data_IF_303113924893
#
_entry.id   IF_303113924893
#
_cell.length_a   1.000
_cell.length_b   1.000
_cell.length_c   1.000
_cell.angle_alpha   90.00
_cell.angle_beta   90.00
_cell.angle_gamma   90.00
#
_symmetry.space_group_name_H-M   'P 1'
#
loop_
_entity.id
_entity.type
_entity.pdbx_description
1 polymer ?
#
# COMPACT_ATOMS: atom_id res chain seq x y z
N UNK A 1 14.96 5.04 22.12
CA UNK A 1 14.60 5.35 20.92
C UNK A 1 13.41 4.79 20.52
N UNK A 2 12.34 4.66 20.83
CA UNK A 2 11.24 4.24 19.67
C UNK A 2 11.25 4.42 18.30
N UNK A 3 11.95 3.51 17.39
CA UNK A 3 12.07 3.59 16.07
C UNK A 3 10.64 4.11 15.35
N UNK A 4 9.77 5.21 14.70
CA UNK A 4 8.32 5.28 14.20
C UNK A 4 8.16 4.14 12.86
N UNK A 5 7.32 3.42 13.82
CA UNK A 5 6.94 2.37 12.81
C UNK A 5 6.21 2.93 11.87
N UNK A 6 6.69 1.76 10.32
CA UNK A 6 5.71 2.29 9.25
C UNK A 6 4.62 2.31 9.32
N UNK A 7 3.73 3.19 8.33
CA UNK A 7 2.52 3.07 7.80
C UNK A 7 2.63 2.72 6.29
N UNK A 8 2.32 1.28 5.77
CA UNK A 8 2.43 1.03 4.55
C UNK A 8 0.71 1.52 3.76
N UNK A 9 1.14 1.07 2.76
CA UNK A 9 0.18 2.12 1.71
C UNK A 9 0.20 1.48 0.48
N UNK A 10 -0.84 0.23 -0.23
CA UNK A 10 -1.33 0.15 -1.15
C UNK A 10 -1.42 0.78 -2.00
N UNK A 11 -1.25 0.24 -3.88
CA UNK A 11 -2.08 1.06 -4.61
C UNK A 11 -3.55 1.89 -4.46
N UNK A 12 -4.31 0.96 -4.06
CA UNK A 12 -5.96 1.82 -4.00
C UNK A 12 -5.68 2.68 -2.55
N UNK A 13 -5.15 3.01 -1.52
CA UNK A 13 -4.62 4.28 -0.81
C UNK A 13 -4.00 4.99 -1.73
N UNK A 14 -2.98 4.86 -2.14
CA UNK A 14 -2.43 5.88 -2.69
C UNK A 14 -3.47 6.57 -4.01
N UNK A 15 -3.76 5.75 -5.27
CA UNK A 15 -5.02 6.15 -5.59
C UNK A 15 -6.26 7.36 -5.23
N UNK A 16 -6.67 7.03 -3.84
CA UNK A 16 -7.67 7.63 -3.35
C UNK A 16 -6.80 9.08 -3.05
N UNK A 17 -5.50 9.28 -3.10
CA UNK A 17 -4.79 10.57 -2.88
C UNK A 17 -4.93 11.67 -3.86
N UNK A 18 -4.56 10.93 -4.85
CA UNK A 18 -4.86 11.44 -6.20
C UNK A 18 -6.19 11.59 -6.63
N UNK A 19 -7.02 11.13 -6.16
CA UNK A 19 -8.78 10.66 -7.04
C UNK A 19 -9.52 11.31 -5.70
N UNK A 20 -10.48 12.47 -5.95
CA UNK A 20 -11.52 12.47 -4.63
C UNK A 20 -12.21 11.22 -5.03
N UNK A 21 -12.60 10.49 -3.59
CA UNK A 21 -13.65 9.91 -3.47
C UNK A 21 -14.10 9.90 -2.01
N UNK A 22 -14.84 9.28 -1.62
CA UNK A 22 -15.93 9.04 -0.51
C UNK A 22 -14.62 8.93 0.77
N UNK A 23 -13.65 8.23 1.04
CA UNK A 23 -13.03 8.10 2.13
C UNK A 23 -11.70 8.79 1.99
N UNK A 24 -11.52 9.61 0.87
CA UNK A 24 -9.90 9.92 0.51
C UNK A 24 -9.94 11.39 1.95
N UNK A 25 -10.70 12.00 2.33
CA UNK A 25 -10.88 13.01 3.45
C UNK A 25 -10.49 12.20 4.46
N UNK A 26 -11.01 11.25 4.73
CA UNK A 26 -10.94 10.21 6.18
C UNK A 26 -9.14 9.76 6.22
N UNK A 27 -8.98 9.68 4.87
CA UNK A 27 -7.34 8.63 4.85
C UNK A 27 -6.63 10.29 4.87
N UNK A 28 -6.74 11.32 4.11
CA UNK A 28 -5.57 12.09 4.19
C UNK A 28 -5.38 13.00 5.88
N UNK A 29 -6.55 12.71 6.98
CA UNK A 29 -6.68 12.42 8.02
C UNK A 29 -5.91 11.89 8.90
N UNK A 30 -6.30 10.33 8.50
CA UNK A 30 -5.41 10.00 9.26
C UNK A 30 -3.83 9.31 9.10
N UNK A 31 -3.59 9.83 7.73
CA UNK A 31 -2.08 9.83 7.67
C UNK A 31 -1.11 11.41 7.86
N UNK A 32 -1.78 12.41 8.42
CA UNK A 32 -1.46 13.70 8.73
C UNK A 32 0.12 13.76 9.68
N UNK A 33 -0.30 12.63 10.73
CA UNK A 33 0.76 12.54 11.60
C UNK A 33 1.99 11.42 11.36
N UNK A 34 1.41 10.49 10.44
CA UNK A 34 2.02 9.31 10.42
C UNK A 34 3.03 9.30 9.56
N UNK A 35 4.27 9.04 10.05
CA UNK A 35 5.51 9.03 8.81
C UNK A 35 5.99 7.58 9.81
N UNK A 36 7.36 7.07 8.83
CA UNK A 36 7.62 7.02 7.75
C UNK A 36 6.32 6.22 7.18
N UNK A 37 5.75 6.74 5.74
CA UNK A 37 4.85 6.30 4.78
C UNK A 37 5.70 5.85 3.41
N UNK A 38 5.59 4.55 3.42
CA UNK A 38 5.94 3.57 2.89
C UNK A 38 5.08 2.60 2.07
N UNK A 39 5.68 1.91 0.71
CA UNK A 39 4.90 1.27 -0.21
C UNK A 39 5.71 0.31 -0.75
N UNK A 40 5.60 -1.13 -1.28
CA UNK A 40 6.42 -1.36 -2.60
C UNK A 40 6.80 -0.66 -3.66
N UNK A 41 8.14 -1.13 -4.04
CA UNK A 41 7.96 -0.23 -5.70
C UNK A 41 6.92 -0.60 -6.61
N UNK A 42 6.40 -1.62 -6.61
CA UNK A 42 4.85 -1.98 -7.55
C UNK A 42 4.21 -1.12 -7.73
N UNK A 43 3.85 -0.06 -7.12
CA UNK A 43 3.00 1.07 -6.71
C UNK A 43 3.31 1.91 -7.50
N UNK A 44 4.38 1.96 -8.32
CA UNK A 44 5.02 2.91 -9.66
C UNK A 44 3.95 2.17 -10.66
N UNK A 45 3.68 1.05 -11.04
CA UNK A 45 3.35 0.64 -11.85
C UNK A 45 1.58 0.59 -11.98
N UNK A 46 1.33 0.42 -10.79
CA UNK A 46 -0.50 -0.29 -10.43
C UNK A 46 -0.84 1.45 -10.42
N UNK A 47 -0.43 2.23 -9.97
CA UNK A 47 -0.59 3.74 -9.51
C UNK A 47 -1.08 4.54 -10.93
N UNK A 48 0.23 4.44 -11.47
CA UNK A 48 0.43 4.73 -12.64
C UNK A 48 -1.29 4.41 -13.94
N UNK A 49 -1.06 2.95 -13.91
CA UNK A 49 -2.04 2.13 -14.42
C UNK A 49 -3.59 2.56 -14.01
N UNK A 50 -3.84 2.71 -13.18
CA UNK A 50 -5.32 2.66 -12.52
C UNK A 50 -5.11 4.37 -12.83
N UNK A 51 -4.75 5.41 -13.01
CA UNK A 51 -5.11 6.58 -13.30
C UNK A 51 -4.88 7.05 -14.65
N UNK A 52 -4.39 5.82 -15.37
CA UNK A 52 -4.08 6.37 -16.82
C UNK A 52 -5.68 6.36 -17.94
N UNK A 53 -6.97 6.06 -17.00
CA UNK A 53 -8.32 6.21 -17.90
C UNK A 53 -8.59 7.76 -17.51
N UNK A 54 -7.90 8.59 -16.43
CA UNK A 54 -8.64 10.19 -16.33
C UNK A 54 -7.08 10.67 -16.55
N UNK A 55 -6.49 10.09 -17.33
CA UNK A 55 -5.07 11.07 -18.19
C UNK A 55 -4.08 11.38 -17.72
N UNK A 56 -2.90 12.47 -18.41
CA UNK A 56 -1.91 12.50 -18.08
C UNK A 56 -1.34 13.23 -16.72
N UNK A 57 -2.41 14.52 -16.42
CA UNK A 57 -2.44 15.15 -15.54
C UNK A 57 -2.73 13.95 -13.61
N UNK A 58 -3.24 13.26 -14.24
CA UNK A 58 -3.68 12.26 -12.91
C UNK A 58 -2.08 11.53 -12.88
N UNK A 59 -1.95 10.57 -13.79
CA UNK A 59 -1.07 10.12 -13.89
C UNK A 59 0.47 10.61 -13.20
N UNK A 60 0.64 11.60 -13.53
CA UNK A 60 1.83 12.86 -13.26
C UNK A 60 1.43 13.00 -11.66
N UNK A 61 0.25 13.67 -11.26
CA UNK A 61 0.02 13.56 -9.70
C UNK A 61 0.04 12.67 -9.05
N UNK A 62 -0.06 11.41 -9.27
CA UNK A 62 0.41 9.96 -8.81
C UNK A 62 1.53 9.98 -8.43
N UNK A 63 2.78 10.34 -9.72
CA UNK A 63 4.18 10.30 -9.46
C UNK A 63 4.53 11.09 -8.10
N UNK A 64 3.52 12.54 -8.38
CA UNK A 64 4.10 13.20 -7.28
C UNK A 64 3.94 12.91 -5.53
N UNK A 65 3.03 11.97 -5.49
CA UNK A 65 2.55 11.60 -4.15
C UNK A 65 3.49 10.22 -3.84
N UNK A 66 3.66 9.44 -5.12
CA UNK A 66 5.07 8.00 -4.95
C UNK A 66 6.24 8.69 -4.73
N UNK A 67 6.73 9.77 -5.14
CA UNK A 67 8.05 10.34 -4.79
C UNK A 67 7.83 10.78 -3.19
N UNK A 68 6.94 11.09 -2.45
CA UNK A 68 7.20 11.07 -1.09
C UNK A 68 6.89 10.10 -0.14
N UNK A 69 6.86 8.96 -0.82
CA UNK A 69 6.71 7.58 -0.60
C UNK A 69 8.41 6.88 -0.23
N UNK A 70 8.62 6.16 0.82
CA UNK A 70 9.85 5.43 0.39
C UNK A 70 9.34 3.95 0.08
N UNK A 71 10.14 3.91 -0.98
CA UNK A 71 9.65 2.23 -2.14
C UNK A 71 10.58 1.33 -1.51
N UNK A 72 10.01 0.23 -1.16
CA UNK A 72 10.29 -0.92 -0.68
C UNK A 72 10.54 -1.51 -2.38
N UNK A 73 11.61 -2.18 -2.43
CA UNK A 73 12.04 -2.96 -3.00
C UNK A 73 11.75 -4.70 -3.42
N UNK A 74 11.15 -4.44 -4.79
CA UNK A 74 10.40 -6.07 -4.51
C UNK A 74 11.92 -6.96 -4.74
N UNK A 75 12.23 -7.86 -4.38
CA UNK A 75 13.35 -9.11 -4.42
C UNK A 75 12.73 -10.15 -4.44
N UNK A 76 13.81 -10.94 -4.81
CA UNK A 76 13.58 -12.39 -4.93
C UNK A 76 12.65 -13.65 -3.59
N UNK A 77 13.11 -12.70 -2.51
CA UNK A 77 12.49 -12.89 -1.40
C UNK A 77 10.93 -12.56 -1.13
N UNK A 78 11.09 -11.55 -1.85
CA UNK A 78 9.58 -11.10 -1.39
C UNK A 78 8.71 -11.65 -2.73
N UNK A 79 9.32 -12.12 -4.35
CA UNK A 79 8.62 -13.02 -5.18
C UNK A 79 7.97 -14.10 -4.09
N UNK A 80 9.30 -14.77 -3.93
CA UNK A 80 9.52 -16.22 -3.55
C UNK A 80 7.96 -16.44 -2.02
N UNK A 81 8.06 -15.71 -1.07
CA UNK A 81 7.32 -14.93 0.10
C UNK A 81 5.65 -15.03 -0.63
N UNK A 82 5.58 -14.07 -1.68
CA UNK A 82 4.43 -14.02 -1.93
C UNK A 82 3.82 -15.39 -2.52
N UNK A 83 4.78 -15.75 -3.51
CA UNK A 83 4.03 -17.42 -3.93
C UNK A 83 3.77 -18.31 -3.40
N UNK A 84 3.98 -18.40 -1.87
CA UNK A 84 3.27 -18.96 -0.55
C UNK A 84 2.19 -18.63 0.26
N UNK A 85 2.14 -17.33 0.30
CA UNK A 85 1.01 -16.55 0.70
C UNK A 85 -0.79 -17.34 0.73
N UNK A 86 -1.30 -17.73 1.42
CA UNK A 86 -2.86 -18.34 1.28
C UNK A 86 -4.03 -17.13 1.97
N UNK A 87 -4.57 -17.20 1.19
CA UNK A 87 -5.57 -17.72 0.46
C UNK A 87 -5.22 -17.77 -1.23
N UNK A 88 -5.21 -18.90 -2.01
CA UNK A 88 -5.38 -18.67 -3.31
C UNK A 88 -5.53 -18.22 -4.29
N UNK A 89 -6.86 -17.25 -3.55
CA UNK A 89 -7.92 -16.16 -3.65
C UNK A 89 -7.40 -14.84 -3.73
N UNK A 90 -6.07 -14.77 -3.29
CA UNK A 90 -5.37 -13.28 -2.96
C UNK A 90 -4.91 -13.34 -4.11
N UNK A 91 -4.80 -11.80 -5.21
CA UNK A 91 -4.11 -11.72 -6.53
C UNK A 91 -2.65 -11.61 -5.97
N UNK A 92 -2.29 -12.20 -7.33
CA UNK A 92 -0.49 -11.91 -7.02
C UNK A 92 0.24 -10.76 -6.59
N UNK A 93 -0.53 -10.07 -7.37
CA UNK A 93 -0.14 -8.27 -6.92
C UNK A 93 -0.34 -7.69 -5.76
N UNK A 94 -1.61 -8.10 -5.08
CA UNK A 94 -1.99 -8.19 -3.62
C UNK A 94 -0.62 -9.16 -2.43
N UNK A 95 -0.81 -10.40 -3.13
CA UNK A 95 0.22 -11.01 -2.41
C UNK A 95 1.89 -10.08 -2.33
N UNK A 96 1.97 -9.95 -3.32
CA UNK A 96 3.50 -9.51 -3.40
C UNK A 96 3.18 -7.66 -2.51
N UNK A 97 2.29 -6.88 -2.44
CA UNK A 97 1.88 -6.19 -1.52
C UNK A 97 2.27 -6.56 0.10
N UNK A 98 1.20 -7.70 0.56
CA UNK A 98 1.19 -8.88 1.90
C UNK A 98 2.94 -9.22 2.12
N UNK A 99 3.19 -9.62 0.88
CA UNK A 99 4.89 -9.92 0.96
C UNK A 99 5.56 -8.96 1.28
N UNK A 100 5.64 -7.63 0.39
CA UNK A 100 6.83 -6.67 1.30
C UNK A 100 6.10 -5.95 2.41
N UNK A 101 4.76 -5.66 2.84
CA UNK A 101 4.69 -5.17 4.39
C UNK A 101 4.93 -6.44 5.28
N UNK A 102 4.88 -7.54 4.72
CA UNK A 102 5.39 -8.50 6.02
C UNK A 102 7.12 -8.33 6.33
N UNK A 103 7.68 -7.73 5.46
CA UNK A 103 9.37 -7.69 5.30
C UNK A 103 9.38 -6.69 6.79
N UNK A 104 8.49 -5.50 6.54
CA UNK A 104 8.79 -4.77 7.91
C UNK A 104 8.81 -5.59 9.09
N UNK A 105 7.81 -6.38 9.76
CA UNK A 105 7.77 -7.05 10.60
C UNK A 105 7.59 -6.37 12.13
N UNK A 106 8.15 -5.89 12.91
CA UNK A 106 8.00 -5.29 13.89
C UNK A 106 8.01 -3.83 13.63
N UNK A 107 8.63 -3.49 12.65
CA UNK A 107 8.00 -2.06 12.06
C UNK A 107 7.40 -1.49 11.39
N UNK A 108 6.49 -2.29 10.73
CA UNK A 108 4.99 -2.15 10.68
C UNK A 108 3.93 -1.45 11.76
N UNK A 109 3.76 0.03 11.62
CA UNK A 109 2.52 0.05 12.41
C UNK A 109 1.48 -0.25 11.38
N UNK A 110 0.72 -0.13 10.41
CA UNK A 110 -0.20 -0.31 9.62
C UNK A 110 0.26 -0.89 8.57
N UNK A 111 -0.64 -1.44 7.74
CA UNK A 111 -1.42 -1.69 6.05
C UNK A 111 -2.73 -0.88 5.75
N UNK A 112 -2.27 0.17 5.27
CA UNK A 112 -3.76 0.86 4.64
C UNK A 112 -3.88 0.19 3.43
N UNK A 113 -5.36 -0.30 3.25
CA UNK A 113 -5.83 -0.76 1.92
C UNK A 113 -7.01 -0.33 1.90
N UNK A 114 -8.03 -0.23 0.68
CA UNK A 114 -9.14 -0.42 0.62
C UNK A 114 -9.58 -1.44 -0.82
N UNK A 115 -8.68 -2.38 -0.82
CA UNK A 115 -8.94 -3.79 -1.25
C UNK A 115 -9.31 -4.46 -0.22
N UNK A 116 -10.60 -5.17 -0.65
CA UNK A 116 -11.43 -6.05 1.06
C UNK A 116 -10.52 -7.10 0.94
N UNK A 117 -9.91 -7.75 0.05
CA UNK A 117 -9.43 -9.16 -0.14
C UNK A 117 -7.84 -9.02 0.52
N UNK A 118 -7.41 -7.66 -0.07
CA UNK A 118 -6.04 -7.64 0.80
C UNK A 118 -6.05 -6.98 2.38
N UNK A 119 -6.79 -6.64 2.38
CA UNK A 119 -7.07 -6.29 4.30
C UNK A 119 -7.66 -7.36 4.70
N UNK A 120 -8.47 -8.36 4.45
CA UNK A 120 -8.81 -9.71 5.04
C UNK A 120 -7.27 -10.28 5.30
N UNK A 121 -6.58 -10.81 4.19
CA UNK A 121 -5.44 -11.41 4.00
C UNK A 121 -4.51 -10.96 4.93
N UNK A 122 -4.31 -9.71 5.29
CA UNK A 122 -3.49 -9.10 6.16
C UNK A 122 -3.85 -9.13 7.66
N UNK A 123 -5.27 -9.10 7.93
CA UNK A 123 -5.89 -9.14 9.23
C UNK A 123 -5.52 -11.02 9.48
N UNK A 124 -5.88 -11.95 8.16
CA UNK A 124 -5.57 -12.82 8.51
C UNK A 124 -4.07 -13.41 9.08
N UNK A 125 -3.04 -12.79 8.25
CA UNK A 125 -1.37 -13.05 8.43
C UNK A 125 -0.95 -12.12 9.67
N UNK A 126 -1.98 -12.05 10.75
CA UNK A 126 -1.58 -11.01 11.99
C UNK A 126 -1.27 -9.66 11.72
N UNK A 127 -1.43 -8.90 10.64
CA UNK A 127 -0.92 -7.65 10.10
C UNK A 127 -2.28 -6.77 10.50
N UNK A 128 -1.42 -5.32 11.17
CA UNK A 128 -2.81 -4.52 11.70
C UNK A 128 -2.93 -3.30 10.47
N UNK A 129 -4.40 -4.50 9.78
CA UNK A 129 -4.98 -3.53 8.60
C UNK A 129 -5.81 -2.21 9.04
N UNK A 130 -6.13 -1.15 8.16
CA UNK A 130 -6.83 -0.15 8.34
C UNK A 130 -7.16 0.52 6.96
N UNK A 131 -8.36 0.95 7.06
CA UNK A 131 -9.36 1.17 6.08
C UNK A 131 -10.02 2.56 6.15
N UNK A 132 -9.20 4.21 6.81
CA UNK A 132 -10.00 4.67 7.09
C UNK A 132 -11.37 5.21 6.10
N UNK A 133 -12.46 5.39 6.61
CA UNK A 133 -13.67 6.35 6.50
C UNK A 133 -13.95 7.48 6.61
#
# INVERSE_FOLDING_TARGET
>A
MSAERATYLDSSAIVKLVVAEPESAALRRYLRRRRPLVSSALARAEVARALLPLGEPAVRRGGEILARLELIRISDRVLAAAGQLVPAALRTLDAIHLATAQQLGGDLARLVTYDERLHAAATASGLPAAAPR
#
